data_IF_775013309053
#
_entry.id   IF_775013309053
#
_cell.length_a   1.000
_cell.length_b   1.000
_cell.length_c   1.000
_cell.angle_alpha   90.00
_cell.angle_beta   90.00
_cell.angle_gamma   90.00
#
_symmetry.space_group_name_H-M   'P 1'
#
loop_
_entity.id
_entity.type
_entity.pdbx_description
1 polymer ?
#
# COMPACT_ATOMS: atom_id res chain seq x y z
N UNK A 1 11.98 0.43 0.75
CA UNK A 1 13.19 -0.24 1.62
C UNK A 1 12.67 -1.50 1.13
N UNK A 2 11.24 -1.81 1.49
CA UNK A 2 10.75 -3.66 0.89
C UNK A 2 10.27 -3.36 -1.27
N UNK A 3 11.00 -2.38 -2.11
CA UNK A 3 10.99 -2.60 -3.00
C UNK A 3 12.10 -1.87 -3.67
N UNK A 4 13.08 -1.74 -3.11
CA UNK A 4 14.88 -1.91 -3.28
C UNK A 4 14.76 -3.15 -4.42
N UNK A 5 16.34 -2.82 -4.93
CA UNK A 5 16.87 -4.60 -5.32
C UNK A 5 17.57 -5.09 -4.37
N UNK A 6 18.22 -6.35 -4.70
CA UNK A 6 18.72 -6.94 -3.40
C UNK A 6 20.12 -6.70 -3.51
N UNK A 7 20.96 -6.00 -4.43
CA UNK A 7 21.83 -5.28 -4.29
C UNK A 7 21.92 -4.11 -3.81
N UNK A 8 20.83 -3.73 -3.98
CA UNK A 8 21.01 -2.25 -3.33
C UNK A 8 20.68 -2.25 -1.78
N UNK A 9 19.72 -3.05 -1.51
CA UNK A 9 19.55 -3.73 -0.45
C UNK A 9 21.00 -3.93 0.74
N UNK A 10 21.72 -4.95 -0.35
CA UNK A 10 23.17 -4.93 0.45
C UNK A 10 23.80 -3.73 0.96
N UNK A 11 24.20 -3.26 0.06
CA UNK A 11 24.29 -1.79 -0.51
C UNK A 11 23.88 -0.97 1.17
N UNK A 12 22.69 -0.47 1.12
CA UNK A 12 21.66 -0.35 2.36
C UNK A 12 22.39 -0.93 3.79
N UNK A 13 22.30 -2.39 4.03
CA UNK A 13 22.89 -2.92 4.88
C UNK A 13 24.24 -2.11 5.70
N UNK A 14 25.15 -2.02 4.63
CA UNK A 14 26.59 -2.02 5.08
C UNK A 14 26.23 -0.38 5.51
N UNK A 15 25.77 0.73 4.84
CA UNK A 15 26.00 1.73 4.97
C UNK A 15 24.90 2.27 6.04
N UNK A 16 23.73 1.89 6.61
CA UNK A 16 22.56 2.30 7.39
C UNK A 16 23.11 1.37 9.02
N UNK A 17 23.74 -0.01 8.75
CA UNK A 17 23.46 -1.15 9.96
C UNK A 17 24.82 -1.40 10.23
N UNK A 18 25.92 -0.64 9.07
CA UNK A 18 27.38 -0.93 9.73
C UNK A 18 27.98 -2.79 9.50
N UNK A 19 26.80 -3.16 9.37
CA UNK A 19 26.99 -4.65 9.00
C UNK A 19 26.30 -5.69 7.44
N UNK A 20 27.17 -6.65 7.21
CA UNK A 20 26.51 -7.40 5.95
C UNK A 20 25.11 -7.77 6.11
N UNK A 21 24.49 -8.33 5.11
CA UNK A 21 23.24 -9.04 4.60
C UNK A 21 23.55 -10.67 5.50
N UNK A 22 23.29 -11.52 6.16
CA UNK A 22 22.70 -12.42 6.58
C UNK A 22 23.19 -13.41 5.66
N UNK A 23 24.27 -14.55 5.51
CA UNK A 23 24.66 -15.03 4.07
C UNK A 23 23.16 -15.81 3.68
N UNK A 24 22.42 -16.61 4.89
CA UNK A 24 21.15 -17.26 4.47
C UNK A 24 19.75 -16.72 4.50
N UNK A 25 19.56 -15.09 4.68
CA UNK A 25 18.55 -14.50 4.98
C UNK A 25 17.83 -14.43 3.36
N UNK A 26 16.82 -15.00 3.72
CA UNK A 26 15.62 -14.69 2.27
C UNK A 26 15.74 -13.46 2.12
N UNK A 27 15.85 -13.07 0.94
CA UNK A 27 15.45 -11.30 0.78
C UNK A 27 14.81 -10.51 1.51
N UNK A 28 13.30 -11.13 1.31
CA UNK A 28 12.22 -10.62 1.74
C UNK A 28 12.48 -10.17 3.26
N UNK A 29 12.86 -11.73 3.99
CA UNK A 29 13.16 -11.17 5.39
C UNK A 29 14.34 -10.10 5.72
N UNK A 30 15.11 -10.38 5.16
CA UNK A 30 16.74 -9.14 5.40
C UNK A 30 15.73 -7.62 4.90
N UNK A 31 14.96 -7.45 4.00
CA UNK A 31 14.52 -6.35 3.76
C UNK A 31 13.58 -5.86 5.05
N UNK A 32 12.95 -6.73 5.28
CA UNK A 32 11.70 -6.45 6.59
C UNK A 32 13.11 -6.21 7.69
N UNK A 33 13.82 -7.00 8.43
CA UNK A 33 14.75 -6.51 9.47
C UNK A 33 15.77 -5.21 8.82
N UNK A 34 15.76 -5.06 7.74
CA UNK A 34 16.61 -3.56 7.81
C UNK A 34 15.54 -2.82 7.46
N UNK A 35 14.61 -2.53 7.23
CA UNK A 35 12.90 -1.49 7.77
C UNK A 35 12.57 -1.85 9.19
N UNK A 36 12.55 -2.62 10.06
CA UNK A 36 12.54 -2.32 11.33
C UNK A 36 13.58 -2.04 11.74
N UNK A 37 14.67 -2.08 11.55
CA UNK A 37 15.89 -0.77 12.32
C UNK A 37 15.67 0.32 12.11
N UNK A 38 15.46 0.45 10.99
CA UNK A 38 15.29 1.78 10.31
C UNK A 38 14.26 2.97 11.47
N UNK A 39 12.77 1.83 11.27
CA UNK A 39 12.49 2.48 12.11
C UNK A 39 12.16 2.63 13.71
N UNK A 40 12.69 1.42 13.94
CA UNK A 40 13.15 1.36 15.64
C UNK A 40 14.19 2.45 16.00
N UNK A 41 15.04 3.23 14.70
CA UNK A 41 16.50 4.02 15.27
C UNK A 41 15.08 5.35 15.33
N UNK A 42 14.34 5.84 14.04
CA UNK A 42 13.99 7.26 13.78
C UNK A 42 12.09 7.27 14.56
N UNK A 43 12.21 6.35 15.00
CA UNK A 43 10.65 6.03 15.84
C UNK A 43 10.77 6.02 17.22
N UNK A 44 10.42 4.19 17.26
CA UNK A 44 10.44 3.40 18.69
C UNK A 44 10.48 1.58 18.14
N UNK A 45 11.08 0.88 19.04
CA UNK A 45 10.70 -0.57 18.98
C UNK A 45 9.33 -0.58 19.06
N UNK A 46 8.71 -0.21 19.15
CA UNK A 46 6.98 0.00 19.73
C UNK A 46 6.07 -0.02 18.31
N UNK A 47 6.53 1.26 17.48
CA UNK A 47 6.42 1.54 16.15
C UNK A 47 7.04 0.48 14.81
N UNK A 48 8.30 0.46 15.06
CA UNK A 48 8.70 -0.80 14.47
C UNK A 48 8.40 -2.35 14.75
N UNK A 49 7.61 -2.81 15.17
CA UNK A 49 6.73 -4.09 15.83
C UNK A 49 5.55 -3.74 14.94
N UNK A 50 4.85 -2.60 15.33
CA UNK A 50 3.32 -2.44 15.23
C UNK A 50 3.32 -2.41 13.39
N UNK A 51 4.53 -2.05 12.97
CA UNK A 51 4.65 -1.66 11.18
C UNK A 51 5.07 -3.00 10.72
N UNK A 52 5.98 -3.70 11.11
CA UNK A 52 6.30 -4.94 10.49
C UNK A 52 4.70 -6.23 10.53
N UNK A 53 4.27 -5.78 11.76
CA UNK A 53 3.21 -6.47 11.69
C UNK A 53 1.87 -6.22 10.55
N UNK A 54 1.65 -5.00 10.93
CA UNK A 54 1.06 -4.29 9.74
C UNK A 54 1.00 -4.81 7.98
N UNK A 55 2.38 -4.83 7.94
CA UNK A 55 3.13 -4.88 6.77
C UNK A 55 2.50 -7.01 6.13
N UNK A 56 3.08 -7.30 7.68
CA UNK A 56 2.91 -8.81 6.90
C UNK A 56 1.29 -9.11 7.20
N UNK A 57 0.70 -8.50 7.94
CA UNK A 57 -0.84 -8.65 7.75
C UNK A 57 -1.84 -7.83 6.23
N UNK A 58 -0.82 -7.00 5.77
CA UNK A 58 -1.34 -6.50 4.47
C UNK A 58 -0.99 -6.94 3.00
N UNK A 59 0.63 -7.46 3.18
CA UNK A 59 1.40 -8.13 2.29
C UNK A 59 1.45 -9.59 1.77
N UNK A 60 1.98 -9.85 3.24
CA UNK A 60 1.88 -11.56 3.37
C UNK A 60 0.43 -11.99 3.45
N UNK A 61 0.02 -12.16 4.10
CA UNK A 61 -1.47 -12.37 4.46
C UNK A 61 -2.56 -11.98 3.61
N UNK A 62 -2.24 -10.94 3.06
CA UNK A 62 -3.71 -10.26 2.11
C UNK A 62 -4.83 -9.73 2.81
N UNK A 63 -4.54 -9.57 3.83
CA UNK A 63 -5.78 -9.58 5.21
C UNK A 63 -6.13 -8.18 4.76
N UNK A 64 -6.83 -7.05 3.69
CA UNK A 64 -6.85 -5.94 3.77
C UNK A 64 -7.85 -5.32 5.01
N UNK A 65 -8.45 -6.27 5.87
CA UNK A 65 -9.77 -5.68 6.62
C UNK A 65 -9.03 -5.91 7.93
N UNK A 66 -8.24 -6.36 7.85
CA UNK A 66 -7.44 -6.35 9.60
C UNK A 66 -6.47 -5.33 9.50
N UNK A 67 -5.92 -4.80 8.49
CA UNK A 67 -4.49 -3.44 8.07
C UNK A 67 -5.49 -2.74 8.55
N UNK A 68 -4.42 -1.98 9.04
CA UNK A 68 -4.26 -0.97 9.23
C UNK A 68 -4.33 0.68 7.67
N UNK A 69 -5.14 0.88 7.19
CA UNK A 69 -5.14 1.48 5.83
C UNK A 69 -5.81 3.62 6.18
N UNK A 70 -5.18 3.83 4.98
CA UNK A 70 -5.42 5.47 5.43
C UNK A 70 -6.81 5.42 5.45
N UNK A 71 -7.71 6.31 5.84
CA UNK A 71 -9.05 6.76 5.65
C UNK A 71 -9.44 7.77 4.79
N UNK A 72 -10.46 7.49 3.58
CA UNK A 72 -10.59 8.19 2.68
C UNK A 72 -12.23 8.42 2.93
N UNK A 73 -12.43 9.96 3.19
CA UNK A 73 -13.90 10.13 3.59
C UNK A 73 -14.98 9.92 2.89
N UNK A 74 -16.03 9.30 3.00
CA UNK A 74 -17.04 9.23 2.40
C UNK A 74 -18.05 10.43 1.56
N UNK A 75 -17.78 10.75 0.43
CA UNK A 75 -18.57 11.77 -0.08
C UNK A 75 -19.55 11.79 -0.14
N UNK A 76 -20.92 12.08 -0.45
CA UNK A 76 -21.54 12.09 -0.56
C UNK A 76 -22.51 12.48 -2.03
N UNK A 77 -21.11 12.35 -2.83
CA UNK A 77 -21.61 12.87 -4.88
C UNK A 77 -20.92 11.42 -5.34
N UNK A 78 -21.44 10.82 -5.87
CA UNK A 78 -21.70 9.71 -6.82
C UNK A 78 -20.40 10.16 -7.71
N UNK A 79 -19.26 9.46 -7.65
CA UNK A 79 -17.53 9.79 -8.45
C UNK A 79 -17.97 8.22 -9.84
N UNK A 80 -17.68 8.73 -10.78
CA UNK A 80 -16.96 8.08 -11.84
C UNK A 80 -15.94 6.80 -11.18
N UNK A 81 -15.75 5.69 -11.63
CA UNK A 81 -15.20 5.06 -10.91
C UNK A 81 -13.43 5.51 -11.51
N UNK A 82 -13.12 6.10 -12.66
CA UNK A 82 -11.83 6.66 -12.60
C UNK A 82 -11.55 8.28 -11.87
N UNK A 83 -12.82 8.74 -11.67
CA UNK A 83 -12.61 9.93 -10.75
C UNK A 83 -12.00 10.04 -9.23
N UNK A 84 -12.69 9.07 -9.21
CA UNK A 84 -12.88 8.03 -7.72
C UNK A 84 -11.04 7.41 -7.35
N UNK A 85 -10.81 6.94 -8.35
CA UNK A 85 -9.07 6.62 -8.16
C UNK A 85 -8.33 7.32 -8.03
N UNK A 86 -8.57 8.21 -9.54
CA UNK A 86 -7.47 9.38 -9.56
C UNK A 86 -7.56 9.89 -8.33
N UNK A 87 -8.75 10.63 -7.50
CA UNK A 87 -8.88 11.63 -6.35
C UNK A 87 -7.83 10.57 -4.91
N UNK A 88 -8.28 9.49 -4.95
CA UNK A 88 -8.03 8.71 -3.79
C UNK A 88 -5.95 8.41 -4.09
N UNK A 89 -6.45 8.73 -5.41
CA UNK A 89 -4.30 8.39 -5.16
C UNK A 89 -3.60 10.20 -4.91
N UNK A 90 -4.02 10.57 -5.02
CA UNK A 90 -4.24 12.28 -5.23
C UNK A 90 -3.93 12.40 -3.51
N UNK A 91 -4.76 12.41 -2.88
CA UNK A 91 -5.39 12.63 -1.38
C UNK A 91 -4.63 12.13 -0.59
N UNK A 92 -4.69 10.62 -0.83
CA UNK A 92 -3.98 9.94 0.35
C UNK A 92 -2.82 9.62 -0.33
N UNK A 93 -1.83 8.94 -0.90
CA UNK A 93 -0.98 8.96 -1.66
C UNK A 93 0.29 9.63 -2.14
N UNK A 94 -0.48 11.17 -2.58
CA UNK A 94 0.49 12.07 -2.86
C UNK A 94 1.01 11.70 -4.91
N UNK A 95 0.45 10.62 -4.97
CA UNK A 95 0.55 10.39 -6.42
C UNK A 95 -0.45 10.94 -7.57
N UNK A 96 -0.05 11.61 -8.25
CA UNK A 96 -1.25 12.34 -9.67
C UNK A 96 -1.02 11.12 -10.95
N UNK A 97 -2.53 10.35 -10.73
CA UNK A 97 -2.76 9.71 -11.88
C UNK A 97 -3.90 10.21 -13.04
N UNK A 98 -3.90 10.28 -14.31
CA UNK A 98 -4.22 10.58 -14.66
C UNK A 98 -5.84 9.44 -15.63
N UNK A 99 -6.56 10.27 -15.75
CA UNK A 99 -7.89 9.62 -15.72
C UNK A 99 -7.94 8.38 -17.07
N UNK A 100 -6.59 8.54 -17.83
CA UNK A 100 -6.28 7.22 -18.77
C UNK A 100 -5.42 6.46 -18.20
N UNK A 101 -4.72 6.28 -16.99
CA UNK A 101 -4.16 5.60 -15.97
C UNK A 101 -5.15 4.61 -15.14
N UNK A 102 -5.59 5.82 -14.23
CA UNK A 102 -6.74 5.05 -13.82
C UNK A 102 -7.61 4.52 -14.42
N UNK A 103 -8.55 4.41 -15.66
CA UNK A 103 -8.97 3.78 -16.35
C UNK A 103 -8.27 2.28 -16.76
N UNK A 104 -6.96 2.46 -16.97
CA UNK A 104 -6.46 0.95 -17.26
C UNK A 104 -6.13 0.10 -16.15
N UNK A 105 -6.37 1.12 -14.74
CA UNK A 105 -5.98 0.03 -13.43
C UNK A 105 -7.22 -0.44 -13.58
N UNK A 106 -8.27 0.28 -13.98
CA UNK A 106 -9.53 -0.57 -13.75
C UNK A 106 -10.13 -1.69 -14.75
N UNK A 107 -9.64 -1.25 -15.97
CA UNK A 107 -9.90 -2.22 -17.15
C UNK A 107 -9.29 -3.31 -16.85
N UNK A 108 -8.24 -3.34 -16.17
CA UNK A 108 -6.75 -4.69 -16.06
C UNK A 108 -7.74 -5.36 -14.37
N UNK A 109 -8.11 -4.72 -13.76
CA UNK A 109 -8.86 -4.90 -12.50
C UNK A 109 -8.18 -5.11 -11.51
N UNK A 110 -7.10 -3.97 -11.59
CA UNK A 110 -6.46 -3.76 -9.96
C UNK A 110 -7.31 -3.17 -8.96
N UNK A 111 -8.34 -2.92 -9.48
CA UNK A 111 -8.79 -1.78 -8.69
C UNK A 111 -10.02 -2.81 -8.06
N UNK A 112 -10.75 -2.79 -6.80
CA UNK A 112 -11.34 -3.53 -6.23
C UNK A 112 -12.06 -2.87 -5.31
N UNK A 113 -13.79 -3.14 -4.87
CA UNK A 113 -14.55 -2.44 -3.83
C UNK A 113 -14.85 -3.43 -3.13
N UNK A 114 -14.18 -3.36 -1.45
CA UNK A 114 -14.72 -5.00 -0.93
C UNK A 114 -14.77 -6.25 -1.54
N UNK A 115 -13.56 -6.06 -2.36
CA UNK A 115 -12.65 -7.28 -2.99
C UNK A 115 -13.59 -7.85 -4.15
N UNK A 116 -14.30 -7.44 -4.64
CA UNK A 116 -15.50 -6.74 -6.09
C UNK A 116 -14.28 -5.89 -7.26
N UNK A 117 -14.34 -6.97 -7.64
CA UNK A 117 -13.37 -5.93 -9.33
C UNK A 117 -14.20 -4.72 -10.08
N UNK A 118 -14.05 -3.57 -10.03
CA UNK A 118 -14.59 -2.45 -10.91
C UNK A 118 -13.40 -2.41 -12.16
N UNK A 119 -15.14 -2.59 -13.27
CA UNK A 119 -14.65 -3.47 -14.91
C UNK A 119 -14.62 -1.84 -15.67
N UNK A 120 -15.69 -1.28 -15.48
CA UNK A 120 -15.69 -0.47 -16.23
C UNK A 120 -15.71 1.37 -15.85
N UNK A 121 -14.43 1.61 -16.45
CA UNK A 121 -14.08 2.93 -15.34
C UNK A 121 -14.99 4.13 -15.18
N UNK A 122 -16.02 4.07 -16.19
CA UNK A 122 -17.57 5.38 -16.02
C UNK A 122 -18.41 4.67 -15.10
N UNK A 123 -18.61 3.32 -14.34
CA UNK A 123 -19.59 3.06 -13.60
C UNK A 123 -19.66 4.28 -12.41
N UNK A 124 -20.51 4.91 -11.81
CA UNK A 124 -20.41 5.41 -11.02
C UNK A 124 -20.92 4.47 -9.74
N UNK A 125 -19.94 5.06 -8.77
CA UNK A 125 -19.76 4.30 -7.56
C UNK A 125 -19.73 5.29 -6.18
N UNK A 126 -20.69 4.45 -5.08
CA UNK A 126 -21.16 5.31 -4.21
C UNK A 126 -20.43 4.76 -3.03
N UNK A 127 -19.39 5.36 -1.64
CA UNK A 127 -19.11 4.81 -1.37
C UNK A 127 -19.91 5.08 0.10
N UNK A 128 -20.05 3.81 0.67
CA UNK A 128 -20.31 3.71 1.93
C UNK A 128 -18.99 3.83 2.78
N UNK A 129 -19.26 4.07 4.41
CA UNK A 129 -18.24 3.99 5.35
C UNK A 129 -17.95 2.18 5.38
N UNK A 130 -16.57 2.42 5.73
CA UNK A 130 -15.80 0.87 6.16
C UNK A 130 -15.50 0.26 5.16
N UNK A 131 -16.30 0.48 3.69
CA UNK A 131 -15.73 0.07 2.64
C UNK A 131 -14.71 0.11 2.26
N UNK A 132 -13.57 -1.36 1.94
CA UNK A 132 -12.76 -1.33 1.49
C UNK A 132 -12.30 -0.52 0.43
N UNK A 133 -11.41 -0.02 -0.35
CA UNK A 133 -10.89 0.41 -1.78
C UNK A 133 -9.71 0.11 -2.19
N UNK A 134 -9.49 -1.04 -2.88
CA UNK A 134 -8.30 -1.29 -3.20
C UNK A 134 -7.73 -0.52 -4.43
N UNK A 135 -6.88 -0.43 -4.63
CA UNK A 135 -6.33 0.17 -6.44
C UNK A 135 -5.36 -0.27 -6.86
N UNK A 136 -4.79 -0.98 -6.52
CA UNK A 136 -3.45 -1.69 -6.94
C UNK A 136 -2.91 -2.71 -5.81
N UNK A 137 -1.94 -3.29 -6.43
CA UNK A 137 -1.06 -4.06 -5.40
C UNK A 137 -0.58 -3.48 -4.29
N UNK A 138 0.05 -2.37 -3.96
CA UNK A 138 0.20 -1.36 -2.44
C UNK A 138 -0.26 -0.41 -2.41
N UNK A 139 -1.14 -0.30 -2.81
CA UNK A 139 -1.99 1.57 -2.20
C UNK A 139 -3.52 0.70 -2.36
N UNK A 140 -3.99 0.87 -0.90
CA UNK A 140 -5.43 0.41 -0.69
C UNK A 140 -6.07 1.79 0.43
N UNK A 141 -7.21 2.14 0.89
CA UNK A 141 -8.17 2.60 1.43
C UNK A 141 -8.92 2.16 2.16
N UNK A 142 -9.69 2.54 3.12
CA UNK A 142 -10.57 2.58 3.88
C UNK A 142 -11.47 3.69 3.72
N UNK A 143 -12.56 3.29 3.50
CA UNK A 143 -14.00 4.57 3.09
C UNK A 143 -14.17 4.97 4.79
N UNK A 144 -14.14 6.37 5.35
CA UNK A 144 -14.51 6.36 6.80
C UNK A 144 -16.24 7.06 6.66
#
# INVERSE_FOLDING_TARGET
LMSISDELMARYYQLLLGRTVPADANPVEAKKQLACEIVRTYHSADVARKTLDDWNTRFSRRDLKQAELPLFPSSDQDLAAVALVSKVYRELFHIQKSHSEASRLIKQGSVELDGVKLRDPKAIIKLQPGQILRLDRTHAARIG
#
